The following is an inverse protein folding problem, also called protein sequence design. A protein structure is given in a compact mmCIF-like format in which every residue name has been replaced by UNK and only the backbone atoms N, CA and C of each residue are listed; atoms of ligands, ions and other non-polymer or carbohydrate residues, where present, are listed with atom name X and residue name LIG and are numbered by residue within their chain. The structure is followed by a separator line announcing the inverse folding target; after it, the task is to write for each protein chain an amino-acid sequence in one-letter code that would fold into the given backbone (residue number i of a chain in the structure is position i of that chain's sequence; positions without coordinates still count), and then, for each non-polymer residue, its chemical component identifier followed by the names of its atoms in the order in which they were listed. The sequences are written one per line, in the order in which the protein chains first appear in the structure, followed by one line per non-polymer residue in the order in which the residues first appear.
data_IF_568946388819
#
_entry.id   IF_568946388819
#
_cell.length_a   1.000
_cell.length_b   1.000
_cell.length_c   1.000
_cell.angle_alpha   90.00
_cell.angle_beta   90.00
_cell.angle_gamma   90.00
#
_symmetry.space_group_name_H-M   'P 1'
#
loop_
_entity.id
_entity.type
_entity.pdbx_description
1 polymer ?
#
# COMPACT_ATOMS: atom_id res chain seq x y z
N UNK A 1 12.02 29.18 6.00
CA UNK A 1 12.35 27.99 5.63
C UNK A 1 11.64 26.87 6.79
N UNK A 2 10.49 26.29 6.89
CA UNK A 2 10.30 25.21 8.06
C UNK A 2 11.08 24.14 7.87
N UNK A 3 12.02 23.42 9.07
CA UNK A 3 12.55 22.35 9.51
C UNK A 3 11.65 21.30 8.77
N UNK A 4 12.14 20.56 8.17
CA UNK A 4 11.80 19.21 7.83
C UNK A 4 12.14 18.24 8.54
N UNK A 5 11.75 16.91 8.66
CA UNK A 5 12.03 15.29 8.85
C UNK A 5 12.27 14.88 7.44
N UNK A 6 13.31 14.44 7.09
CA UNK A 6 13.16 13.54 5.77
C UNK A 6 13.41 12.03 6.44
N UNK A 7 12.41 11.14 6.17
CA UNK A 7 12.44 9.61 6.44
C UNK A 7 12.54 8.97 5.45
N UNK A 8 13.77 8.01 4.82
CA UNK A 8 14.46 7.32 4.62
C UNK A 8 14.11 5.70 5.01
N UNK A 9 13.18 4.85 4.14
CA UNK A 9 12.85 3.76 4.30
C UNK A 9 14.04 3.06 3.59
N UNK A 10 14.88 1.99 3.96
CA UNK A 10 16.20 1.59 3.30
C UNK A 10 15.45 -0.09 3.45
N UNK A 11 16.11 -0.85 2.72
CA UNK A 11 16.08 -2.35 2.87
C UNK A 11 17.03 -3.51 1.85
N UNK A 12 17.23 -4.26 1.99
CA UNK A 12 18.50 -5.18 0.90
C UNK A 12 18.56 -4.77 -0.51
N UNK A 13 19.80 -4.45 -0.90
CA UNK A 13 20.13 -4.41 -2.35
C UNK A 13 20.03 -2.72 -2.40
N UNK A 14 19.84 -2.07 -1.38
CA UNK A 14 19.37 -0.72 -1.55
C UNK A 14 20.75 0.84 -0.99
N UNK A 15 21.60 -0.19 -0.52
CA UNK A 15 22.48 0.48 -0.03
C UNK A 15 23.72 1.78 -1.13
N UNK A 16 23.54 1.47 -2.08
CA UNK A 16 23.90 2.77 -3.05
C UNK A 16 22.82 3.80 -3.35
N UNK A 17 21.80 3.01 -3.81
CA UNK A 17 20.68 4.10 -3.81
C UNK A 17 20.81 4.78 -2.83
N UNK A 18 20.63 3.95 -1.36
CA UNK A 18 20.47 5.31 -0.19
C UNK A 18 21.80 6.29 -0.21
N UNK A 19 22.87 5.76 -0.68
CA UNK A 19 24.29 6.79 -0.50
C UNK A 19 23.77 8.04 -1.31
N UNK A 20 22.92 7.72 -2.79
CA UNK A 20 23.07 8.53 -3.91
C UNK A 20 21.90 9.67 -3.52
N UNK A 21 20.82 9.25 -2.72
CA UNK A 21 19.88 9.90 -2.05
C UNK A 21 20.33 10.79 -1.27
N UNK A 22 20.88 10.74 -0.33
CA UNK A 22 21.62 11.14 0.69
C UNK A 22 22.74 12.47 0.21
N UNK A 23 23.37 12.03 -0.87
CA UNK A 23 24.06 12.63 -1.90
C UNK A 23 23.39 13.87 -2.13
N UNK A 24 22.18 13.40 -2.81
CA UNK A 24 21.17 14.77 -3.47
C UNK A 24 20.37 15.37 -2.74
N UNK A 25 19.92 14.98 -1.36
CA UNK A 25 19.95 15.95 -0.21
C UNK A 25 21.03 17.00 0.24
N UNK A 26 22.05 16.54 0.11
CA UNK A 26 23.19 17.54 0.43
C UNK A 26 23.60 18.44 -0.66
N UNK A 27 23.63 18.39 -1.77
CA UNK A 27 23.75 18.98 -2.74
C UNK A 27 22.18 19.86 -3.24
N UNK A 28 21.12 19.38 -2.97
CA UNK A 28 20.10 20.11 -3.30
C UNK A 28 18.86 20.60 -2.20
N UNK A 29 19.03 20.80 -0.85
CA UNK A 29 18.84 20.94 0.29
C UNK A 29 19.72 22.04 1.11
N UNK A 30 19.35 22.99 1.92
CA UNK A 30 19.99 23.77 2.94
C UNK A 30 19.67 22.13 4.42
N UNK A 31 20.48 21.23 3.93
CA UNK A 31 19.97 20.10 4.94
C UNK A 31 20.60 19.94 6.18
N UNK A 32 21.35 21.06 6.56
CA UNK A 32 21.57 21.90 7.88
C UNK A 32 20.13 21.83 9.06
N UNK A 33 19.67 22.79 7.89
CA UNK A 33 17.86 22.84 8.69
C UNK A 33 16.92 21.65 9.17
N UNK A 34 17.31 20.94 8.42
CA UNK A 34 16.89 19.38 8.31
C UNK A 34 16.96 18.11 9.31
N UNK A 35 16.45 17.28 9.66
CA UNK A 35 16.58 16.48 10.37
C UNK A 35 16.48 15.13 9.47
N UNK A 36 17.49 14.19 9.24
CA UNK A 36 17.27 12.38 8.53
C UNK A 36 17.07 11.59 9.21
N UNK A 37 16.29 10.88 9.09
CA UNK A 37 16.02 9.70 9.52
C UNK A 37 15.42 8.93 8.64
N UNK A 38 16.75 7.71 8.96
CA UNK A 38 16.93 6.50 8.23
C UNK A 38 16.63 4.86 8.58
N UNK A 39 15.73 4.36 8.21
CA UNK A 39 15.46 2.87 8.86
C UNK A 39 15.62 1.67 7.97
N UNK A 40 16.47 1.22 8.16
CA UNK A 40 16.82 -0.37 7.44
C UNK A 40 16.32 -1.26 8.29
N UNK A 41 15.23 -1.90 7.29
CA UNK A 41 14.00 -2.45 7.53
C UNK A 41 15.25 -4.11 7.06
N UNK A 42 16.14 -4.40 6.60
CA UNK A 42 16.36 -5.67 6.24
C UNK A 42 18.00 -5.09 5.65
N UNK A 43 18.98 -5.54 5.76
CA UNK A 43 20.56 -5.20 5.46
C UNK A 43 21.12 -7.09 4.51
N UNK A 44 21.31 -6.66 3.63
CA UNK A 44 22.17 -7.68 3.19
C UNK A 44 23.72 -7.15 2.57
N UNK A 45 23.95 -5.85 2.42
CA UNK A 45 25.24 -4.97 1.56
C UNK A 45 25.83 -4.65 3.14
N UNK A 46 25.55 -4.29 4.23
CA UNK A 46 26.02 -3.46 5.58
C UNK A 46 25.96 -1.81 5.26
N UNK A 47 24.63 -2.01 4.98
CA UNK A 47 24.40 -0.61 5.03
C UNK A 47 24.33 0.09 5.96
N UNK A 48 23.99 -0.42 7.47
CA UNK A 48 23.86 0.32 8.40
C UNK A 48 25.18 0.71 8.67
N UNK A 49 26.11 0.02 8.68
CA UNK A 49 27.73 0.37 8.86
C UNK A 49 28.28 1.57 8.35
N UNK A 50 27.83 1.75 6.62
CA UNK A 50 28.44 2.41 5.78
C UNK A 50 27.40 3.86 6.52
N UNK A 51 26.26 3.87 6.64
CA UNK A 51 25.86 5.09 6.98
C UNK A 51 26.15 5.68 8.46
N UNK A 52 26.01 4.59 9.79
CA UNK A 52 27.43 5.08 10.47
C UNK A 52 28.78 5.91 10.34
N UNK A 53 29.17 5.59 9.44
CA UNK A 53 30.27 6.07 8.92
C UNK A 53 30.25 7.62 8.28
N UNK A 54 29.01 7.50 7.63
CA UNK A 54 28.28 8.95 6.64
C UNK A 54 28.34 9.66 7.84
N UNK A 55 27.63 8.88 9.16
CA UNK A 55 27.18 10.44 10.07
C UNK A 55 27.82 10.95 11.00
N UNK A 56 29.31 10.45 10.43
CA UNK A 56 30.44 11.66 11.19
C UNK A 56 30.72 13.01 10.37
N UNK A 57 29.93 12.76 9.06
CA UNK A 57 29.92 14.08 8.02
C UNK A 57 28.83 14.59 8.24
N UNK A 58 27.63 14.09 8.42
CA UNK A 58 26.62 14.22 8.57
C UNK A 58 25.99 14.46 9.55
N UNK A 59 25.83 15.29 10.99
CA UNK A 59 25.01 14.94 12.26
C UNK A 59 23.75 15.17 12.57
N UNK A 60 23.26 15.64 11.59
CA UNK A 60 21.69 15.65 11.57
C UNK A 60 21.29 14.17 11.15
N UNK A 61 21.88 13.25 10.95
CA UNK A 61 21.55 11.81 10.53
C UNK A 61 21.40 10.95 11.79
N UNK A 62 20.03 10.12 11.64
CA UNK A 62 19.96 9.63 12.63
C UNK A 62 18.90 8.27 12.28
N UNK A 63 20.10 7.12 12.25
CA UNK A 63 20.18 5.74 11.36
C UNK A 63 19.09 4.97 12.53
N UNK A 64 18.09 4.23 12.37
CA UNK A 64 17.65 2.62 12.93
C UNK A 64 17.91 1.98 12.40
N UNK A 65 18.35 1.02 12.65
CA UNK A 65 18.44 -0.71 12.46
C UNK A 65 16.88 -1.26 13.29
N UNK A 66 16.42 -2.36 12.14
CA UNK A 66 15.06 -3.27 12.35
C UNK A 66 16.60 -4.47 13.20
N UNK A 67 15.86 -4.81 14.31
CA UNK A 67 16.52 -5.71 15.13
C UNK A 67 16.12 -7.01 15.35
N UNK A 68 14.22 -6.69 15.01
CA UNK A 68 13.06 -8.07 14.91
C UNK A 68 13.77 -9.32 14.48
N UNK A 69 15.06 -9.23 13.61
CA UNK A 69 15.44 -10.28 12.55
C UNK A 69 14.51 -10.41 11.65
N UNK A 70 13.24 -9.84 11.20
CA UNK A 70 12.46 -9.68 10.09
C UNK A 70 12.21 -8.63 9.69
N UNK A 71 11.88 -8.52 8.38
CA UNK A 71 11.43 -7.36 7.86
C UNK A 71 9.71 -6.65 8.40
N UNK A 72 9.45 -5.45 9.11
CA UNK A 72 8.35 -5.05 9.41
C UNK A 72 7.41 -4.60 8.38
N UNK A 73 7.92 -4.48 7.07
CA UNK A 73 7.45 -3.53 6.13
C UNK A 73 7.57 -1.69 6.07
N UNK A 74 7.69 -1.44 5.20
CA UNK A 74 7.61 0.16 4.88
C UNK A 74 6.50 0.81 5.71
N UNK A 75 5.36 0.64 5.62
CA UNK A 75 4.69 1.57 6.01
C UNK A 75 4.23 1.22 8.03
N UNK A 76 5.05 0.34 8.71
CA UNK A 76 5.67 0.59 10.03
C UNK A 76 6.78 1.74 9.93
N UNK A 77 7.82 1.25 9.21
CA UNK A 77 9.00 2.07 8.95
C UNK A 77 8.62 3.28 9.07
N UNK A 78 7.68 3.59 8.19
CA UNK A 78 7.53 5.59 7.86
C UNK A 78 6.89 5.67 9.44
N UNK A 79 5.76 4.80 10.07
CA UNK A 79 5.19 5.36 11.28
C UNK A 79 5.83 5.27 12.26
N UNK A 80 7.22 4.65 12.09
CA UNK A 80 8.24 4.57 13.76
C UNK A 80 9.00 5.99 13.14
N UNK A 81 9.37 5.99 12.27
CA UNK A 81 10.04 7.52 11.66
C UNK A 81 9.39 8.75 12.29
N UNK A 82 8.16 8.82 11.76
CA UNK A 82 7.47 9.66 11.67
C UNK A 82 7.17 9.71 13.54
N UNK A 83 7.08 8.95 14.02
CA UNK A 83 6.70 9.01 15.54
C UNK A 83 8.58 9.91 16.66
N UNK A 84 9.29 9.10 15.85
CA UNK A 84 10.50 9.79 16.45
C UNK A 84 11.12 11.31 15.51
N UNK A 85 10.51 11.57 14.94
CA UNK A 85 10.90 13.38 13.85
C UNK A 85 10.55 14.40 15.10
N UNK A 86 11.38 15.04 15.22
CA UNK A 86 11.83 16.13 16.20
C UNK A 86 10.81 17.10 15.14
N UNK A 87 11.11 17.22 13.92
CA UNK A 87 10.05 18.91 13.40
C UNK A 87 8.15 17.99 13.33
N UNK A 88 8.14 19.58 12.83
CA UNK A 88 6.39 19.00 12.73
C UNK A 88 5.91 18.68 11.05
N UNK A 89 6.96 18.99 10.16
CA UNK A 89 6.84 18.68 8.98
C UNK A 89 7.50 17.70 8.56
N UNK A 90 7.08 16.48 8.25
CA UNK A 90 7.60 14.73 7.95
C UNK A 90 7.33 14.65 6.40
N UNK A 91 8.73 13.95 5.76
CA UNK A 91 8.62 13.89 4.48
C UNK A 91 9.00 12.46 4.29
N UNK A 92 8.02 11.85 3.46
CA UNK A 92 8.59 10.28 3.24
C UNK A 92 9.38 10.20 2.04
N UNK A 93 10.76 9.35 1.68
CA UNK A 93 11.38 9.19 0.78
C UNK A 93 11.84 7.56 0.49
N UNK A 94 11.93 7.20 -0.62
CA UNK A 94 12.29 5.80 -0.86
C UNK A 94 13.77 5.60 -1.06
N UNK A 95 14.31 4.69 -0.44
CA UNK A 95 15.71 4.78 -1.08
C UNK A 95 16.48 5.05 -2.34
N UNK A 96 15.54 4.46 -2.69
CA UNK A 96 15.41 4.49 -4.85
C UNK A 96 15.52 5.86 -5.09
N UNK A 97 15.64 6.92 -4.67
CA UNK A 97 15.15 7.98 -5.26
C UNK A 97 16.22 9.20 -5.30
N UNK A 98 16.17 10.37 -5.66
CA UNK A 98 17.02 11.34 -5.88
C UNK A 98 16.52 12.64 -6.04
N UNK A 99 16.80 13.94 -4.95
CA UNK A 99 15.39 15.03 -4.73
C UNK A 99 16.38 16.10 -5.91
N UNK A 100 15.02 16.74 -6.35
CA UNK A 100 15.41 18.09 -7.50
C UNK A 100 15.97 19.17 -6.48
N UNK A 101 16.72 20.14 -7.18
CA UNK A 101 16.99 21.08 -6.43
C UNK A 101 16.54 22.22 -5.91
N UNK A 102 16.89 22.70 -4.65
CA UNK A 102 15.53 22.92 -3.87
C UNK A 102 14.59 22.07 -3.33
N UNK A 103 14.80 21.34 -2.95
CA UNK A 103 13.72 20.44 -2.67
C UNK A 103 12.86 20.90 -1.57
N UNK A 104 13.63 20.67 -0.31
CA UNK A 104 13.13 21.53 0.60
C UNK A 104 12.37 22.82 0.81
N UNK A 105 12.79 23.71 0.53
CA UNK A 105 12.06 25.38 -0.45
C UNK A 105 10.83 24.98 -1.00
N UNK A 106 10.43 24.14 -1.96
CA UNK A 106 9.42 23.63 -2.67
C UNK A 106 8.37 23.04 -1.91
N UNK A 107 8.81 22.10 -0.71
CA UNK A 107 8.26 21.51 0.29
C UNK A 107 7.74 22.51 1.55
N UNK A 108 8.53 23.39 1.39
CA UNK A 108 7.90 24.38 2.59
C UNK A 108 7.09 25.15 2.23
N UNK A 109 7.23 26.01 1.01
CA UNK A 109 6.61 26.81 0.20
C UNK A 109 4.66 26.37 0.02
N UNK A 110 5.07 24.79 0.11
CA UNK A 110 3.94 24.43 -0.32
C UNK A 110 2.99 23.78 0.92
N UNK A 111 3.61 24.00 1.92
CA UNK A 111 3.13 23.50 3.18
C UNK A 111 2.78 24.62 4.61
N UNK A 112 1.90 25.80 4.04
CA UNK A 112 1.48 26.33 5.03
C UNK A 112 0.29 26.39 5.71
N UNK A 113 -0.90 25.31 4.68
CA UNK A 113 -1.71 24.60 5.27
C UNK A 113 -1.64 23.20 6.24
N UNK A 114 -1.69 22.95 7.22
CA UNK A 114 -1.53 21.86 7.65
C UNK A 114 -2.80 20.65 6.95
N UNK A 115 -3.81 21.07 6.57
CA UNK A 115 -4.65 20.12 5.78
C UNK A 115 -4.28 19.44 4.30
N UNK A 116 -3.14 20.25 3.77
CA UNK A 116 -2.82 19.95 2.65
C UNK A 116 -1.28 18.62 2.85
N UNK A 117 -1.12 17.63 2.14
CA UNK A 117 -0.77 16.50 2.01
C UNK A 117 -0.20 17.00 0.51
N UNK A 118 1.74 16.95 1.02
CA UNK A 118 2.40 17.42 -0.42
C UNK A 118 3.15 16.52 -1.36
N UNK A 119 2.26 15.72 -2.25
CA UNK A 119 3.30 14.79 -3.17
C UNK A 119 4.04 15.61 -4.01
N UNK A 120 5.16 14.42 -3.94
CA UNK A 120 6.61 15.64 -5.41
C UNK A 120 6.60 14.49 -5.87
N UNK A 121 6.29 15.14 -7.14
CA UNK A 121 6.24 14.89 -8.73
C UNK A 121 7.89 14.07 -9.17
N UNK A 122 7.10 12.64 -9.52
CA UNK A 122 8.04 11.81 -10.18
C UNK A 122 8.52 11.98 -11.62
N UNK A 123 10.00 11.56 -11.63
CA UNK A 123 10.41 11.19 -12.98
C UNK A 123 10.69 10.05 -13.01
N UNK A 124 10.79 9.29 -13.79
CA UNK A 124 10.97 7.84 -13.88
C UNK A 124 11.56 7.46 -15.56
N UNK A 125 12.17 6.59 -14.85
CA UNK A 125 12.98 5.43 -16.23
C UNK A 125 11.49 5.04 -17.16
N UNK A 126 11.55 4.30 -18.69
CA UNK A 126 10.68 4.29 -19.07
C UNK A 126 10.22 2.60 -18.82
N UNK A 127 10.31 2.26 -17.77
CA UNK A 127 10.20 1.35 -16.99
C UNK A 127 8.60 0.84 -16.79
N UNK A 128 8.21 1.54 -16.66
CA UNK A 128 6.36 1.89 -16.23
C UNK A 128 5.47 2.75 -17.39
N UNK A 129 4.16 2.21 -18.01
CA UNK A 129 3.50 3.19 -18.55
C UNK A 129 3.48 4.90 -18.14
N UNK A 130 3.23 5.75 -18.91
CA UNK A 130 3.21 7.33 -18.24
C UNK A 130 2.13 7.40 -17.76
N UNK A 131 2.07 8.28 -16.77
CA UNK A 131 0.38 9.02 -16.06
C UNK A 131 0.65 10.19 -16.12
N UNK A 132 -0.59 10.46 -15.79
CA UNK A 132 -0.06 12.51 -15.43
C UNK A 132 0.05 13.05 -14.59
N UNK A 133 0.71 11.99 -13.35
CA UNK A 133 1.12 12.67 -12.16
C UNK A 133 2.79 12.16 -12.27
N UNK A 134 3.45 11.67 -13.64
CA UNK A 134 4.49 11.84 -13.47
C UNK A 134 5.35 12.05 -14.74
N UNK A 135 6.32 12.85 -15.20
CA UNK A 135 7.22 12.22 -16.19
C UNK A 135 8.42 11.41 -16.48
N UNK A 136 7.98 10.76 -17.43
CA UNK A 136 8.93 9.36 -18.17
C UNK A 136 9.69 10.11 -18.61
N UNK A 137 11.31 9.96 -18.02
CA UNK A 137 12.36 10.48 -18.68
C UNK A 137 13.41 9.46 -17.78
N UNK A 138 14.61 8.87 -18.95
CA UNK A 138 15.88 8.23 -18.69
C UNK A 138 16.62 8.91 -18.09
N UNK A 139 17.09 8.79 -16.93
CA UNK A 139 18.33 8.96 -16.38
C UNK A 139 19.25 7.99 -15.61
N UNK A 140 19.06 6.77 -16.23
CA UNK A 140 19.63 6.07 -15.66
C UNK A 140 18.78 4.84 -14.78
N UNK A 141 19.00 3.19 -14.52
CA UNK A 141 18.12 2.29 -14.05
C UNK A 141 19.10 2.14 -12.81
N UNK A 142 20.00 2.50 -12.56
CA UNK A 142 21.13 2.06 -11.27
C UNK A 142 22.10 3.46 -11.20
N UNK A 143 22.38 3.47 -9.92
CA UNK A 143 23.21 4.74 -8.93
C UNK A 143 24.31 5.00 -9.56
N UNK A 144 24.99 3.71 -10.09
CA UNK A 144 26.20 4.14 -11.15
C UNK A 144 25.80 4.66 -12.75
N UNK A 145 24.75 4.03 -13.49
CA UNK A 145 24.26 4.69 -14.76
C UNK A 145 23.66 6.22 -14.20
N UNK A 146 23.35 6.69 -13.20
CA UNK A 146 23.13 7.76 -13.23
C UNK A 146 23.33 8.89 -13.44
N UNK A 147 22.57 9.58 -14.20
CA UNK A 147 22.98 10.99 -15.33
C UNK A 147 22.88 12.43 -14.43
N UNK A 148 23.73 12.44 -13.91
CA UNK A 148 23.57 13.63 -12.34
C UNK A 148 23.32 14.84 -12.98
N UNK A 149 24.04 15.14 -13.93
CA UNK A 149 24.14 16.85 -14.82
C UNK A 149 22.79 17.16 -15.53
N UNK A 150 22.85 16.12 -16.68
CA UNK A 150 21.44 15.92 -17.09
C UNK A 150 20.47 15.90 -16.51
N UNK A 151 20.19 15.16 -15.24
CA UNK A 151 18.76 15.21 -14.28
C UNK A 151 18.97 16.92 -13.71
N UNK A 152 20.08 17.10 -13.26
CA UNK A 152 20.16 18.72 -12.21
C UNK A 152 19.23 19.41 -13.55
N UNK A 153 20.22 19.76 -14.63
CA UNK A 153 19.92 20.33 -15.70
C UNK A 153 18.23 20.21 -16.32
N UNK A 154 17.75 19.46 -16.32
CA UNK A 154 16.38 19.24 -16.38
C UNK A 154 15.61 19.67 -15.65
N UNK A 155 15.85 19.01 -14.18
CA UNK A 155 15.03 20.02 -12.77
C UNK A 155 14.82 21.35 -13.05
N UNK A 156 15.76 21.78 -13.42
CA UNK A 156 15.98 23.43 -13.64
C UNK A 156 15.38 24.01 -15.11
N UNK A 157 14.74 23.11 -16.01
CA UNK A 157 14.30 23.56 -17.10
C UNK A 157 12.96 23.03 -16.47
N UNK A 158 12.24 21.77 -15.88
CA UNK A 158 11.75 22.18 -15.36
C UNK A 158 10.63 23.10 -14.21
N UNK A 159 11.35 23.24 -13.65
CA UNK A 159 11.08 24.25 -12.50
C UNK A 159 10.82 26.24 -13.30
N UNK A 160 11.73 26.23 -14.19
CA UNK A 160 11.48 27.64 -15.05
C UNK A 160 9.75 27.42 -15.65
N UNK A 161 9.03 25.99 -16.00
CA UNK A 161 7.94 26.15 -16.71
C UNK A 161 6.87 26.30 -15.50
N UNK A 162 6.59 26.60 -14.29
CA UNK A 162 6.41 27.06 -13.27
C UNK A 162 4.97 26.22 -13.69
N UNK A 163 4.86 25.21 -13.60
CA UNK A 163 3.52 24.10 -13.91
C UNK A 163 2.87 24.08 -12.87
N UNK A 164 1.29 24.75 -12.81
CA UNK A 164 0.37 24.22 -11.55
C UNK A 164 0.30 23.50 -11.04
N UNK A 165 -0.06 23.40 -9.64
CA UNK A 165 -0.13 22.32 -8.69
C UNK A 165 -1.08 21.52 -9.27
N UNK A 166 -1.25 20.00 -8.88
CA UNK A 166 -2.23 19.53 -9.37
C UNK A 166 -2.60 18.81 -8.13
N UNK A 167 -4.10 17.85 -8.22
CA UNK A 167 -4.09 16.84 -7.42
C UNK A 167 -3.38 15.69 -7.35
N UNK A 168 -2.00 15.33 -6.49
CA UNK A 168 -1.29 14.43 -6.70
C UNK A 168 -1.71 12.93 -6.25
N UNK A 169 -1.02 12.11 -6.17
CA UNK A 169 -1.02 10.60 -6.01
C UNK A 169 0.47 10.30 -4.80
N UNK A 170 0.52 9.43 -4.61
CA UNK A 170 1.52 9.08 -3.35
C UNK A 170 3.17 9.26 -3.41
N UNK A 171 3.44 8.96 -2.39
CA UNK A 171 5.13 8.80 -2.64
C UNK A 171 5.85 9.48 -3.91
N UNK A 172 7.21 10.14 -3.66
CA UNK A 172 7.09 10.87 -1.95
C UNK A 172 6.25 12.05 -1.67
N UNK A 173 5.80 12.21 -0.32
CA UNK A 173 5.11 12.82 0.04
C UNK A 173 5.50 13.52 1.37
N UNK A 174 4.94 14.90 2.07
CA UNK A 174 5.01 15.70 3.05
C UNK A 174 3.62 15.93 3.45
N UNK A 175 3.74 15.75 5.18
CA UNK A 175 2.60 15.65 5.82
C UNK A 175 3.01 16.34 7.29
N UNK A 176 2.19 17.35 7.98
CA UNK A 176 2.22 17.46 9.53
C UNK A 176 2.00 16.13 10.18
N UNK A 177 3.15 15.80 10.92
CA UNK A 177 3.12 14.96 11.75
C UNK A 177 1.60 14.82 12.68
N UNK A 178 1.48 15.59 13.19
CA UNK A 178 -0.30 16.01 13.75
C UNK A 178 -1.28 15.13 13.29
N UNK A 179 -1.47 16.02 11.75
CA UNK A 179 -2.67 15.32 10.64
C UNK A 179 -2.07 13.61 10.26
N UNK A 180 -1.11 13.13 10.51
CA UNK A 180 -0.65 11.43 9.80
C UNK A 180 -1.44 11.08 11.65
N UNK A 181 -1.05 11.18 12.37
CA UNK A 181 -1.02 10.32 13.47
C UNK A 181 -2.64 10.53 14.11
N UNK A 182 -3.47 12.10 14.59
CA UNK A 182 -4.61 12.40 15.26
C UNK A 182 -5.56 12.52 13.95
N UNK A 183 -5.36 12.34 12.94
CA UNK A 183 -6.72 12.42 11.92
C UNK A 183 -6.64 10.93 10.96
N UNK A 184 -5.19 10.87 10.21
CA UNK A 184 -5.25 9.60 9.21
C UNK A 184 -4.89 8.39 10.21
N UNK A 185 -4.93 8.60 11.49
CA UNK A 185 -4.50 7.65 12.49
C UNK A 185 -3.16 6.58 11.86
N UNK A 186 -1.92 7.09 10.68
CA UNK A 186 -0.74 6.25 9.99
C UNK A 186 -1.78 5.63 8.99
N UNK A 187 -0.37 4.84 8.64
CA UNK A 187 -0.68 3.76 7.19
C UNK A 187 -1.29 2.78 8.17
N UNK A 188 -2.51 1.92 7.10
CA UNK A 188 -3.13 0.49 7.86
C UNK A 188 -2.24 -0.31 7.62
N UNK A 189 -1.87 -0.99 8.91
CA UNK A 189 -0.49 -1.81 8.55
C UNK A 189 -1.11 -3.66 8.35
N UNK A 190 -2.40 -3.46 7.78
CA UNK A 190 -2.92 -4.16 7.25
C UNK A 190 -1.95 -4.63 5.55
N UNK A 191 -2.18 -3.75 5.19
CA UNK A 191 -1.00 -3.56 3.92
C UNK A 191 0.67 -3.33 4.08
N UNK A 192 1.30 -4.20 3.68
CA UNK A 192 2.83 -4.25 3.99
C UNK A 192 3.74 -4.36 2.89
N UNK A 193 3.51 -3.98 0.98
CA UNK A 193 3.94 -3.98 0.37
C UNK A 193 3.15 -4.03 -0.66
N UNK A 194 1.92 -3.83 -0.72
CA UNK A 194 1.19 -3.07 -2.00
C UNK A 194 -0.24 -2.53 -1.20
N UNK A 195 -0.59 -1.69 -2.01
CA UNK A 195 -2.28 -0.93 -1.95
C UNK A 195 -1.76 0.27 -0.58
N UNK A 196 -0.83 -0.37 0.20
CA UNK A 196 -1.12 1.23 1.17
C UNK A 196 -1.08 2.33 0.78
N UNK A 197 -0.81 2.71 -0.36
CA UNK A 197 -0.89 4.17 -0.86
C UNK A 197 -1.93 4.21 -1.76
N UNK A 198 -2.99 3.37 -1.93
CA UNK A 198 -4.08 3.82 -3.04
C UNK A 198 -5.26 3.69 -1.67
N UNK A 199 -4.86 3.07 -0.06
CA UNK A 199 -5.51 3.13 1.28
C UNK A 199 -5.71 4.07 1.66
N UNK A 200 -4.56 5.09 1.67
CA UNK A 200 -3.83 6.20 2.28
C UNK A 200 -4.73 7.42 2.15
N UNK A 201 -4.76 7.35 0.56
CA UNK A 201 -5.39 8.21 -0.67
C UNK A 201 -6.44 8.53 -0.49
N UNK A 202 -7.15 7.25 -0.29
CA UNK A 202 -8.66 7.17 -0.05
C UNK A 202 -9.15 8.02 1.22
N UNK A 203 -8.47 7.21 2.54
CA UNK A 203 -8.70 7.74 3.48
C UNK A 203 -8.20 9.39 3.80
N UNK A 204 -7.07 9.75 3.47
CA UNK A 204 -6.77 11.18 3.23
C UNK A 204 -7.77 12.06 2.49
N UNK A 205 -8.75 11.67 1.37
CA UNK A 205 -9.96 12.81 0.77
C UNK A 205 -10.78 12.29 1.32
N UNK A 206 -11.14 11.03 2.09
CA UNK A 206 -11.85 11.04 2.96
C UNK A 206 -12.59 11.79 4.49
N UNK A 207 -11.42 11.98 4.87
CA UNK A 207 -11.22 13.29 6.22
C UNK A 207 -10.76 14.46 5.99
N UNK A 208 -11.18 14.90 4.10
CA UNK A 208 -11.22 16.02 4.19
C UNK A 208 -9.82 16.62 4.04
N UNK A 209 -9.14 16.10 3.39
CA UNK A 209 -7.59 16.76 3.24
C UNK A 209 -7.54 16.66 2.03
N UNK A 210 -6.61 17.14 1.48
CA UNK A 210 -6.02 17.73 -0.07
C UNK A 210 -4.65 17.06 -0.11
N UNK A 211 -4.77 16.28 -1.33
CA UNK A 211 -2.97 16.13 -1.81
C UNK A 211 -2.76 16.91 -2.85
N UNK A 212 -1.89 17.57 -2.73
CA UNK A 212 -1.30 18.50 -3.51
C UNK A 212 -0.44 17.96 -4.38
N UNK A 213 -0.03 17.86 -5.66
CA UNK A 213 1.26 17.66 -6.20
C UNK A 213 2.13 18.89 -6.66
N UNK A 214 3.47 19.39 -6.43
CA UNK A 214 3.70 20.44 -6.34
C UNK A 214 4.95 19.57 -7.75
N UNK A 215 5.35 20.40 -8.95
CA UNK A 215 6.11 19.77 -9.87
C UNK A 215 7.81 20.40 -9.73
N UNK A 216 7.71 21.08 -8.99
CA UNK A 216 8.55 21.85 -8.36
C UNK A 216 9.50 21.53 -7.46
N UNK A 217 8.79 20.56 -6.40
CA UNK A 217 9.19 19.64 -5.74
C UNK A 217 9.34 18.58 -6.34
N UNK A 218 10.52 18.07 -7.19
CA UNK A 218 10.40 16.45 -8.03
C UNK A 218 11.70 15.60 -7.12
N UNK A 219 11.28 14.12 -7.73
CA UNK A 219 12.48 13.23 -7.32
C UNK A 219 12.41 12.72 -8.43
N UNK A 220 14.08 12.11 -9.14
CA UNK A 220 14.34 11.01 -9.75
C UNK A 220 13.66 9.40 -8.91
N UNK A 221 13.18 9.13 -9.60
CA UNK A 221 12.43 7.65 -8.53
C UNK A 221 13.22 6.19 -9.76
N UNK A 222 13.98 5.46 -9.59
CA UNK A 222 14.37 4.60 -9.87
C UNK A 222 13.64 3.43 -10.48
N UNK A 223 12.25 3.19 -9.67
CA UNK A 223 11.13 2.30 -9.34
C UNK A 223 11.90 0.90 -9.04
N UNK A 224 10.81 0.17 -7.97
CA UNK A 224 10.94 -1.00 -7.66
C UNK A 224 11.84 -1.78 -7.50
N UNK A 225 13.11 -1.13 -6.96
CA UNK A 225 14.42 -1.58 -6.79
C UNK A 225 14.28 -2.97 -6.07
N UNK A 226 13.76 -2.53 -4.60
CA UNK A 226 13.68 -3.95 -3.67
C UNK A 226 12.74 -4.52 -4.38
N UNK A 227 11.69 -4.87 -4.93
CA UNK A 227 11.62 -5.86 -5.49
C UNK A 227 11.28 -6.49 -7.07
N UNK A 228 12.59 -5.44 -7.39
CA UNK A 228 12.60 -5.91 -9.13
C UNK A 228 14.26 -6.21 -9.08
N UNK A 229 14.96 -6.15 -8.06
CA UNK A 229 16.28 -6.32 -7.66
C UNK A 229 16.85 -7.41 -9.21
N UNK A 230 17.64 -7.45 -10.00
CA UNK A 230 18.02 -8.41 -10.65
C UNK A 230 18.31 -9.78 -9.74
N UNK A 231 18.81 -9.69 -8.83
CA UNK A 231 18.48 -10.89 -7.99
C UNK A 231 17.35 -12.04 -7.55
N UNK A 232 16.35 -11.02 -7.81
CA UNK A 232 14.68 -11.79 -8.14
C UNK A 232 14.86 -12.37 -8.92
N UNK A 233 15.18 -12.00 -10.38
CA UNK A 233 15.52 -12.92 -11.58
C UNK A 233 16.30 -13.70 -11.86
N UNK A 234 17.48 -13.91 -11.03
CA UNK A 234 18.51 -15.18 -10.56
C UNK A 234 17.83 -16.41 -10.69
N UNK A 235 18.12 -16.88 -11.75
CA UNK A 235 17.33 -18.60 -11.06
C UNK A 235 17.91 -19.49 -10.37
N UNK A 236 18.60 -18.82 -9.60
CA UNK A 236 18.58 -19.93 -7.87
C UNK A 236 17.30 -20.35 -7.68
N UNK A 237 17.11 -21.40 -6.72
CA UNK A 237 15.71 -21.71 -6.31
C UNK A 237 15.36 -21.24 -5.23
N UNK A 238 16.15 -20.20 -4.57
CA UNK A 238 15.80 -19.65 -3.41
C UNK A 238 14.97 -17.53 -4.35
N UNK A 239 15.58 -17.69 -5.00
CA UNK A 239 14.37 -16.34 -6.41
C UNK A 239 14.00 -17.02 -6.37
N UNK A 240 13.02 -17.93 -7.13
CA UNK A 240 11.85 -18.70 -7.56
C UNK A 240 10.78 -18.66 -6.33
N UNK A 241 11.24 -18.99 -5.20
CA UNK A 241 10.61 -18.66 -4.25
C UNK A 241 10.15 -17.52 -3.70
N UNK A 242 10.91 -16.79 -3.29
CA UNK A 242 10.95 -15.52 -3.44
C UNK A 242 9.47 -14.19 -4.15
N UNK A 243 9.86 -14.51 -5.05
CA UNK A 243 9.03 -14.17 -6.20
C UNK A 243 7.52 -14.52 -6.45
N UNK A 244 7.63 -15.89 -5.84
CA UNK A 244 5.92 -16.24 -5.46
C UNK A 244 5.31 -15.70 -4.28
N UNK A 245 6.56 -15.51 -3.41
CA UNK A 245 5.98 -14.96 -2.12
C UNK A 245 5.08 -14.05 -2.54
N UNK A 246 6.48 -12.85 -3.09
CA UNK A 246 5.77 -11.35 -3.24
C UNK A 246 4.52 -11.51 -4.35
N UNK A 247 4.18 -12.08 -5.13
CA UNK A 247 3.12 -12.17 -5.93
C UNK A 247 1.69 -12.40 -5.27
N UNK A 248 2.00 -13.73 -4.20
CA UNK A 248 1.25 -14.13 -3.29
C UNK A 248 0.61 -12.93 -2.45
N UNK A 249 1.87 -12.24 -1.57
CA UNK A 249 1.40 -11.27 -0.65
C UNK A 249 0.52 -9.66 -1.43
N UNK A 250 0.89 -9.64 -2.85
CA UNK A 250 0.67 -8.56 -4.07
C UNK A 250 -1.21 -8.98 -3.83
N UNK A 251 -1.25 -10.47 -4.36
CA UNK A 251 -2.40 -10.94 -4.52
C UNK A 251 -3.37 -10.60 -3.27
N UNK A 252 -2.73 -11.32 -1.96
CA UNK A 252 -3.81 -11.25 -0.92
C UNK A 252 -3.75 -9.50 -0.24
N UNK A 253 -2.51 -8.97 -0.34
CA UNK A 253 -2.96 -7.49 -0.23
C UNK A 253 -4.01 -6.85 -1.42
N UNK A 254 -3.94 -7.09 -2.28
CA UNK A 254 -5.42 -6.54 -3.32
C UNK A 254 -6.47 -7.16 -2.48
N UNK A 255 -6.86 -8.29 -2.26
CA UNK A 255 -7.91 -9.14 -1.81
C UNK A 255 -8.62 -8.59 -0.34
N UNK A 256 -7.69 -7.88 0.51
CA UNK A 256 -7.22 -6.68 1.58
C UNK A 256 -8.24 -5.63 1.37
N UNK A 257 -7.60 -4.76 0.47
CA UNK A 257 -8.07 -3.47 -0.06
C UNK A 257 -9.46 -3.76 -0.81
N UNK A 258 -9.78 -4.78 -1.80
CA UNK A 258 -11.06 -4.93 -2.23
C UNK A 258 -12.19 -5.25 -1.29
N UNK A 259 -11.74 -5.80 0.07
CA UNK A 259 -12.61 -6.26 1.13
C UNK A 259 -13.06 -5.25 2.27
N UNK A 260 -11.85 -4.13 2.02
CA UNK A 260 -11.88 -3.11 2.88
C UNK A 260 -12.69 -1.93 2.39
N UNK A 261 -12.79 -1.62 0.99
CA UNK A 261 -13.37 -0.84 0.07
C UNK A 261 -14.64 -1.19 -0.94
N UNK A 262 -14.44 -2.15 -1.14
CA UNK A 262 -15.14 -2.91 -2.02
C UNK A 262 -15.21 -2.82 -3.70
N UNK A 263 -14.36 -2.22 -3.91
CA UNK A 263 -13.63 -2.24 -5.69
C UNK A 263 -12.37 -2.04 -5.46
N UNK A 264 -11.62 -1.97 -6.36
CA UNK A 264 -10.25 -1.49 -6.83
C UNK A 264 -10.04 -0.20 -7.44
N UNK A 265 -9.34 0.70 -7.25
CA UNK A 265 -9.40 2.12 -7.33
C UNK A 265 -8.44 3.02 -6.27
N UNK A 266 -8.87 4.50 -6.38
CA UNK A 266 -7.87 5.09 -6.03
C UNK A 266 -8.84 6.60 -5.57
N UNK A 267 -9.76 6.46 -5.24
CA UNK A 267 -10.96 7.04 -5.00
C UNK A 267 -11.83 6.77 -3.89
N UNK A 268 -12.38 7.65 -3.23
CA UNK A 268 -13.31 7.15 -2.36
C UNK A 268 -14.72 6.56 -3.10
N UNK A 269 -15.47 5.95 -2.76
CA UNK A 269 -16.56 5.34 -3.14
C UNK A 269 -17.89 5.10 -2.19
N UNK A 270 -18.87 4.85 -2.19
CA UNK A 270 -19.57 4.16 -0.85
C UNK A 270 -19.35 2.60 -1.46
N UNK A 271 -19.47 1.83 0.34
CA UNK A 271 -19.18 1.20 0.73
C UNK A 271 -20.09 0.49 1.25
N UNK A 272 -20.97 -0.28 1.12
CA UNK A 272 -22.43 -1.01 1.06
C UNK A 272 -21.88 -2.29 1.47
N UNK A 273 -23.09 -2.59 2.60
CA UNK A 273 -22.90 -4.00 3.55
C UNK A 273 -23.91 -4.95 2.37
N UNK A 274 -23.24 -5.62 1.81
CA UNK A 274 -23.73 -6.12 0.75
C UNK A 274 -22.87 -8.20 1.21
N UNK A 275 -24.20 -9.36 1.66
CA UNK A 275 -23.96 -10.92 1.12
C UNK A 275 -23.80 -10.99 -0.09
N UNK A 276 -23.13 -12.44 -0.47
CA UNK A 276 -23.53 -12.88 -1.60
C UNK A 276 -23.62 -14.09 -0.81
N UNK A 277 -25.33 -14.87 -1.36
CA UNK A 277 -25.87 -16.15 -1.20
C UNK A 277 -25.16 -17.12 -2.63
N UNK A 278 -24.72 -17.93 -1.98
CA UNK A 278 -24.89 -19.09 -3.71
C UNK A 278 -25.34 -20.14 -3.40
N UNK A 279 -26.31 -20.61 -4.34
CA UNK A 279 -27.31 -21.81 -4.40
C UNK A 279 -25.93 -22.93 -5.16
N UNK A 280 -25.66 -23.74 -4.85
CA UNK A 280 -25.23 -25.01 -4.93
C UNK A 280 -26.07 -25.93 -5.66
N UNK A 281 -25.80 -25.87 -7.24
CA UNK A 281 -26.42 -26.93 -7.92
C UNK A 281 -25.58 -27.93 -8.45
N UNK A 282 -24.91 -27.63 -8.54
CA UNK A 282 -23.34 -28.85 -8.60
C UNK A 282 -22.20 -28.79 -7.93
N UNK A 283 -21.53 -30.11 -7.97
CA UNK A 283 -20.30 -30.07 -7.49
C UNK A 283 -18.97 -29.52 -8.30
N UNK A 284 -18.58 -28.48 -8.37
CA UNK A 284 -16.92 -28.51 -9.05
C UNK A 284 -16.20 -27.42 -8.22
N UNK A 285 -15.19 -27.16 -8.58
CA UNK A 285 -13.86 -26.61 -7.94
C UNK A 285 -14.09 -25.71 -7.61
N UNK A 286 -14.02 -24.89 -6.00
CA UNK A 286 -14.83 -23.94 -5.51
C UNK A 286 -13.42 -22.94 -5.09
N UNK A 287 -12.41 -23.54 -5.80
CA UNK A 287 -11.41 -22.48 -5.76
C UNK A 287 -11.57 -21.12 -6.78
N UNK A 288 -12.19 -20.92 -7.55
CA UNK A 288 -12.84 -19.37 -7.96
C UNK A 288 -13.47 -18.64 -7.44
N UNK A 289 -14.04 -19.36 -6.32
CA UNK A 289 -14.71 -18.10 -4.88
C UNK A 289 -14.04 -17.27 -4.49
N UNK A 290 -12.70 -17.94 -4.35
CA UNK A 290 -11.56 -16.84 -3.89
C UNK A 290 -11.38 -15.42 -4.43
N UNK A 291 -12.11 -15.36 -5.81
CA UNK A 291 -11.58 -14.48 -6.90
C UNK A 291 -12.91 -13.56 -6.36
N UNK A 292 -13.87 -13.91 -6.21
CA UNK A 292 -15.07 -13.03 -6.07
C UNK A 292 -15.68 -12.46 -4.39
N UNK A 293 -15.01 -13.62 -3.47
CA UNK A 293 -15.04 -13.12 -2.36
C UNK A 293 -14.95 -11.83 -1.80
N UNK A 294 -13.63 -11.48 -2.23
CA UNK A 294 -13.40 -10.26 -1.59
C UNK A 294 -14.20 -8.93 -1.83
N UNK A 295 -15.48 -8.87 -2.73
CA UNK A 295 -16.00 -7.72 -2.94
C UNK A 295 -17.46 -7.91 -2.71
N UNK A 296 -17.35 -9.03 -1.32
CA UNK A 296 -18.85 -9.22 -0.41
C UNK A 296 -18.43 -8.84 0.95
N UNK A 297 -19.54 -8.36 1.84
CA UNK A 297 -19.20 -8.25 3.23
C UNK A 297 -19.30 -9.59 3.80
N UNK A 298 -20.21 -10.37 3.23
CA UNK A 298 -20.44 -11.66 3.69
C UNK A 298 -20.52 -12.72 2.01
N UNK A 299 -20.08 -14.14 2.77
CA UNK A 299 -20.29 -15.27 1.43
C UNK A 299 -21.21 -16.47 2.07
N UNK A 300 -22.52 -16.48 1.63
CA UNK A 300 -23.32 -17.78 2.48
C UNK A 300 -23.28 -18.64 1.09
N UNK A 301 -23.19 -19.70 1.67
CA UNK A 301 -23.33 -21.09 0.84
C UNK A 301 -24.37 -22.17 1.31
N UNK A 302 -25.43 -22.45 0.87
CA UNK A 302 -26.27 -23.74 0.85
C UNK A 302 -25.45 -25.32 1.19
N UNK A 303 -24.50 -25.26 1.02
CA UNK A 303 -23.70 -26.48 1.38
C UNK A 303 -22.75 -26.22 2.44
N UNK A 304 -22.64 -27.29 3.72
CA UNK A 304 -22.40 -27.46 5.07
C UNK A 304 -20.44 -27.62 4.59
N UNK A 305 -20.66 -28.50 3.96
CA UNK A 305 -19.30 -28.95 3.21
C UNK A 305 -18.46 -27.68 2.27
N UNK A 306 -19.02 -27.52 1.68
CA UNK A 306 -18.27 -26.59 0.98
C UNK A 306 -17.92 -25.37 1.37
N UNK A 307 -18.58 -24.81 2.35
CA UNK A 307 -18.71 -23.50 3.26
C UNK A 307 -17.64 -23.78 3.90
N UNK A 308 -17.52 -25.03 4.49
CA UNK A 308 -16.44 -25.19 5.52
C UNK A 308 -15.22 -25.43 5.24
N UNK A 309 -15.30 -26.17 3.43
CA UNK A 309 -13.15 -26.56 2.77
C UNK A 309 -13.26 -25.05 2.48
N UNK A 310 -14.12 -24.47 2.31
CA UNK A 310 -13.65 -22.86 1.26
C UNK A 310 -12.93 -22.07 2.56
N UNK A 311 -13.66 -21.73 3.63
CA UNK A 311 -13.00 -21.36 5.22
C UNK A 311 -11.64 -21.94 5.59
N UNK A 312 -11.44 -23.60 5.38
CA UNK A 312 -10.07 -24.07 5.93
C UNK A 312 -8.90 -24.03 4.30
N UNK A 313 -9.19 -23.93 3.34
CA UNK A 313 -8.81 -23.49 2.10
C UNK A 313 -7.97 -21.91 2.57
N UNK A 314 -9.28 -21.14 2.41
CA UNK A 314 -8.53 -19.73 2.67
C UNK A 314 -7.58 -19.54 4.20
N UNK A 315 -8.12 -19.58 5.26
CA UNK A 315 -7.87 -19.88 6.24
C UNK A 315 -6.08 -20.71 6.65
N UNK A 316 -6.06 -21.88 5.69
CA UNK A 316 -4.58 -22.44 5.65
C UNK A 316 -3.73 -21.62 4.14
N UNK A 317 -4.56 -21.25 3.60
CA UNK A 317 -3.63 -20.07 2.42
C UNK A 317 -2.73 -19.08 3.19
N UNK A 318 -3.80 -18.40 4.15
CA UNK A 318 -3.60 -16.87 4.74
C UNK A 318 -2.59 -17.26 5.33
N UNK A 319 -2.69 -18.96 6.49
CA UNK A 319 -1.33 -19.13 7.52
C UNK A 319 -0.28 -20.01 6.81
N UNK A 320 -0.25 -20.41 5.37
CA UNK A 320 0.88 -20.84 4.49
C UNK A 320 1.44 -19.89 4.43
N UNK A 321 1.19 -18.59 3.35
CA UNK A 321 1.74 -17.77 3.30
C UNK A 321 2.24 -16.81 4.23
N UNK A 322 2.04 -16.57 5.44
CA UNK A 322 2.44 -16.13 6.62
C UNK A 322 4.05 -16.51 6.80
N UNK A 323 3.65 -17.97 6.61
CA UNK A 323 4.56 -18.97 7.31
C UNK A 323 5.68 -18.85 6.42
N UNK A 324 5.46 -19.40 5.40
CA UNK A 324 6.34 -19.43 3.98
C UNK A 324 7.11 -17.76 3.73
N UNK A 325 6.79 -16.33 3.79
CA UNK A 325 7.49 -15.49 4.37
C UNK A 325 7.94 -15.06 5.65
N UNK A 326 7.92 -15.69 6.47
CA UNK A 326 8.05 -15.96 7.83
C UNK A 326 9.58 -16.81 7.88
N UNK A 327 9.23 -18.36 7.12
CA UNK A 327 10.61 -19.29 6.72
C UNK A 327 11.53 -18.78 6.39
N UNK A 328 11.55 -18.04 5.25
CA UNK A 328 12.34 -17.22 4.28
C UNK A 328 13.18 -15.71 5.13
N UNK A 329 12.45 -15.20 5.71
CA UNK A 329 12.80 -14.34 6.28
C UNK A 329 13.68 -13.97 8.10
N UNK A 330 13.28 -15.70 8.77
CA UNK A 330 14.28 -15.27 10.32
C UNK A 330 13.67 -16.62 11.10
N UNK A 331 14.16 -16.59 12.06
CA UNK A 331 14.82 -17.66 12.73
C UNK A 331 13.79 -17.62 14.69
N UNK A 332 12.95 -16.69 14.42
CA UNK A 332 12.04 -16.19 15.23
C UNK A 332 10.61 -16.16 15.69
N UNK A 333 10.26 -16.91 14.66
CA UNK A 333 8.55 -17.27 14.28
C UNK A 333 7.64 -17.01 15.39
N UNK A 334 7.86 -17.89 16.88
CA UNK A 334 7.20 -17.99 17.58
C UNK A 334 6.63 -17.28 18.34
N UNK A 335 7.96 -16.36 18.32
CA UNK A 335 7.72 -15.36 19.71
C UNK A 335 7.49 -13.29 19.14
N UNK A 336 6.76 -13.98 17.59
CA UNK A 336 6.21 -12.14 17.42
C UNK A 336 5.03 -12.62 15.87
N UNK A 337 4.33 -13.88 16.31
CA UNK A 337 2.99 -14.60 15.36
C UNK A 337 2.22 -13.35 15.30
N UNK A 338 1.67 -12.94 16.26
CA UNK A 338 1.19 -11.30 16.73
C UNK A 338 1.30 -10.69 15.55
N UNK A 339 2.51 -10.30 15.59
CA UNK A 339 2.70 -9.00 14.14
C UNK A 339 2.26 -9.48 12.66
N UNK A 340 1.86 -10.56 12.72
CA UNK A 340 1.83 -11.19 11.01
C UNK A 340 0.40 -12.13 11.27
N UNK A 341 -0.72 -11.68 12.33
CA UNK A 341 -2.17 -12.78 12.16
C UNK A 341 -2.68 -11.75 11.26
N UNK A 342 -2.78 -13.15 10.08
CA UNK A 342 -4.14 -12.39 9.20
C UNK A 342 -5.05 -12.04 9.84
N UNK A 343 -5.74 -11.03 9.19
CA UNK A 343 -7.12 -10.44 9.34
C UNK A 343 -7.83 -11.95 9.04
N UNK A 344 -8.65 -12.14 10.42
CA UNK A 344 -9.81 -13.35 10.32
C UNK A 344 -11.12 -13.24 9.47
N UNK A 345 -10.94 -13.71 8.10
CA UNK A 345 -11.46 -14.03 7.42
C UNK A 345 -12.48 -15.22 7.69
N UNK A 346 -12.14 -15.95 8.64
CA UNK A 346 -13.29 -16.98 9.08
C UNK A 346 -14.73 -16.82 8.94
N UNK A 347 -15.06 -15.57 9.63
CA UNK A 347 -16.13 -14.91 9.82
C UNK A 347 -17.26 -14.71 8.54
N UNK A 348 -16.57 -14.38 7.29
CA UNK A 348 -17.48 -13.87 6.21
C UNK A 348 -17.43 -14.91 5.17
N UNK A 349 -17.18 -16.30 5.33
CA UNK A 349 -17.74 -17.15 4.53
C UNK A 349 -18.22 -18.19 5.79
N UNK A 350 -20.04 -18.00 5.57
CA UNK A 350 -20.97 -18.87 6.17
C UNK A 350 -21.73 -20.18 5.65
N UNK A 351 -22.01 -20.64 6.68
CA UNK A 351 -23.43 -22.04 5.96
C UNK A 351 -24.65 -21.01 5.91
N UNK A 352 -25.34 -21.22 4.91
CA UNK A 352 -26.46 -20.96 4.94
C UNK A 352 -27.63 -21.90 4.23
N UNK A 353 -28.89 -22.27 4.37
CA UNK A 353 -29.62 -23.25 3.98
C UNK A 353 -30.85 -22.68 3.26
N UNK A 354 -30.80 -21.22 3.72
CA UNK A 354 -32.42 -20.23 2.93
C UNK A 354 -31.54 -18.73 2.90
N UNK A 355 -31.60 -18.14 1.71
CA UNK A 355 -31.47 -16.92 1.86
C UNK A 355 -32.31 -15.65 2.41
N UNK A 356 -33.19 -16.47 3.73
CA UNK A 356 -34.10 -15.51 4.21
C UNK A 356 -33.32 -15.20 5.66
N UNK A 357 -32.86 -15.99 5.97
CA UNK A 357 -31.32 -16.01 6.80
C UNK A 357 -30.27 -15.09 6.76
N UNK A 358 -30.28 -14.58 5.48
CA UNK A 358 -28.99 -13.71 5.32
C UNK A 358 -29.67 -12.67 5.92
N UNK A 359 -28.68 -11.70 6.31
CA UNK A 359 -29.13 -9.94 7.56
C UNK A 359 -28.66 -9.12 6.60
N UNK A 360 -27.50 -9.13 5.50
CA UNK A 360 -26.91 -8.06 5.27
C UNK A 360 -27.64 -6.88 4.29
N UNK A 361 -27.52 -5.53 4.52
CA UNK A 361 -28.48 -4.85 4.11
C UNK A 361 -28.93 -4.86 2.06
N UNK A 362 -27.99 -5.76 1.66
CA UNK A 362 -28.14 -6.09 0.25
C UNK A 362 -27.73 -7.64 0.02
N UNK A 363 -28.45 -8.17 -0.72
CA UNK A 363 -27.91 -9.44 -0.81
C UNK A 363 -28.20 -9.71 -2.45
N UNK A 364 -27.06 -10.52 -2.55
CA UNK A 364 -26.87 -10.59 -4.16
C UNK A 364 -26.95 -12.67 -3.88
N UNK A 365 -27.99 -12.94 -5.09
CA UNK A 365 -27.83 -14.48 -4.78
C UNK A 365 -27.74 -15.11 -6.23
N UNK A 366 -26.74 -16.23 -6.23
CA UNK A 366 -26.55 -17.05 -7.91
C UNK A 366 -26.67 -18.24 -7.54
N UNK A 367 -26.56 -18.89 -8.58
CA UNK A 367 -26.36 -20.25 -8.68
C UNK A 367 -24.84 -20.53 -8.98
N UNK A 368 -24.21 -21.73 -8.67
CA UNK A 368 -22.72 -21.67 -8.70
C UNK A 368 -22.66 -22.23 -10.01
N UNK A 369 -23.39 -22.57 -10.72
CA UNK A 369 -22.97 -23.05 -12.33
C UNK A 369 -23.07 -22.03 -13.02
N UNK A 370 -23.47 -20.87 -12.52
CA UNK A 370 -23.77 -19.56 -13.40
C UNK A 370 -23.04 -18.77 -13.13
N UNK A 371 -22.02 -18.66 -12.47
CA UNK A 371 -21.17 -18.35 -10.97
C UNK A 371 -20.00 -18.65 -11.69
N UNK A 372 -19.67 -20.17 -11.60
CA UNK A 372 -18.36 -20.52 -12.36
C UNK A 372 -18.38 -20.32 -14.04
N UNK A 373 -19.45 -20.03 -14.72
CA UNK A 373 -19.71 -20.06 -15.93
C UNK A 373 -18.72 -18.38 -16.22
N UNK A 374 -19.34 -17.44 -15.35
CA UNK A 374 -18.73 -16.08 -15.68
C UNK A 374 -17.16 -15.95 -15.28
N UNK A 375 -16.63 -16.78 -14.36
CA UNK A 375 -15.27 -16.72 -14.29
C UNK A 375 -14.50 -17.20 -15.08
N UNK A 376 -15.00 -18.00 -16.13
CA UNK A 376 -13.94 -18.26 -17.55
C UNK A 376 -14.66 -17.55 -18.80
N UNK A 377 -15.45 -16.48 -18.65
CA UNK A 377 -15.87 -15.12 -19.65
C UNK A 377 -15.24 -14.44 -18.95
N UNK A 378 -14.09 -13.49 -19.10
CA UNK A 378 -13.82 -12.52 -18.96
C UNK A 378 -14.28 -11.05 -19.27
N UNK A 379 -15.30 -11.01 -21.05
CA UNK A 379 -16.31 -10.60 -21.21
C UNK A 379 -17.85 -10.72 -20.17
N UNK A 380 -17.91 -11.50 -19.31
CA UNK A 380 -19.32 -12.10 -17.97
C UNK A 380 -19.99 -10.66 -17.82
N UNK A 381 -21.07 -9.90 -18.24
CA UNK A 381 -21.68 -9.39 -17.48
C UNK A 381 -22.06 -9.90 -16.11
N UNK A 382 -21.90 -10.60 -15.48
CA UNK A 382 -22.19 -11.16 -14.21
C UNK A 382 -21.10 -10.70 -13.51
N UNK A 383 -20.07 -11.75 -14.01
CA UNK A 383 -18.25 -11.03 -13.66
C UNK A 383 -18.33 -9.59 -13.17
N UNK A 384 -18.37 -8.49 -14.14
CA UNK A 384 -18.22 -7.55 -14.26
C UNK A 384 -19.41 -6.60 -13.22
N UNK A 385 -20.74 -7.24 -13.15
CA UNK A 385 -21.71 -7.04 -12.02
C UNK A 385 -20.82 -7.26 -10.73
N UNK A 386 -20.61 -8.46 -10.11
CA UNK A 386 -19.23 -8.61 -9.04
C UNK A 386 -18.99 -7.63 -8.43
N UNK A 387 -17.89 -7.51 -9.49
CA UNK A 387 -16.75 -6.64 -9.48
C UNK A 387 -16.90 -4.62 -9.36
N UNK A 388 -18.20 -4.64 -9.36
CA UNK A 388 -19.01 -3.56 -8.84
C UNK A 388 -20.06 -3.52 -8.54
N UNK A 389 -20.41 -4.60 -7.06
CA UNK A 389 -21.44 -4.65 -6.34
C UNK A 389 -21.76 -3.59 -6.17
N UNK A 390 -20.85 -2.84 -5.06
CA UNK A 390 -21.49 -1.60 -4.37
C UNK A 390 -22.03 -0.43 -5.20
N UNK A 391 -21.54 -0.23 -6.52
CA UNK A 391 -22.01 0.39 -7.17
C UNK A 391 -23.51 0.23 -8.06
N UNK A 392 -23.51 -1.53 -8.41
CA UNK A 392 -24.88 -1.26 -8.50
C UNK A 392 -25.94 -1.00 -7.06
N UNK A 393 -25.15 -1.31 -5.79
CA UNK A 393 -26.50 -0.61 -4.72
C UNK A 393 -26.26 0.50 -4.99
N UNK A 394 -25.80 1.44 -5.35
CA UNK A 394 -25.89 2.73 -5.01
C UNK A 394 -26.34 3.33 -6.14
N UNK A 395 -26.83 2.54 -7.53
CA UNK A 395 -27.40 3.04 -8.84
C UNK A 395 -28.59 2.73 -8.58
N UNK A 396 -28.91 1.76 -7.79
CA UNK A 396 -30.63 1.27 -8.23
C UNK A 396 -31.02 1.38 -6.74
N UNK A 397 -32.62 1.14 -6.91
CA UNK A 397 -33.49 1.85 -5.80
C UNK A 397 -33.69 0.52 -5.19
N UNK A 398 -34.33 1.07 -3.65
CA UNK A 398 -34.27 -0.34 -2.61
C UNK A 398 -35.60 -1.09 -3.28
N UNK A 399 -35.60 -2.30 -3.61
CA UNK A 399 -36.37 -3.43 -4.08
C UNK A 399 -35.92 -5.04 -4.42
N UNK A 400 -36.56 -5.72 -5.37
CA UNK A 400 -35.73 -6.70 -5.79
C UNK A 400 -35.74 -6.82 -6.91
N UNK A 401 -34.89 -6.96 -8.06
CA UNK A 401 -34.63 -7.34 -9.21
C UNK A 401 -33.73 -8.78 -9.58
N UNK A 402 -33.80 -8.81 -11.03
CA UNK A 402 -32.86 -9.60 -11.53
C UNK A 402 -32.07 -9.55 -12.63
N UNK A 403 -30.57 -9.76 -12.97
CA UNK A 403 -29.90 -8.99 -14.11
C UNK A 403 -28.74 -10.59 -14.17
N UNK A 404 -28.67 -10.81 -15.61
CA UNK A 404 -27.89 -12.02 -15.67
C UNK A 404 -28.01 -12.83 -14.88
N UNK A 405 -29.30 -13.60 -14.64
CA UNK A 405 -28.96 -14.83 -14.09
C UNK A 405 -29.10 -14.51 -12.29
N UNK A 406 -28.54 -13.42 -11.49
CA UNK A 406 -28.48 -12.80 -10.27
C UNK A 406 -29.79 -12.42 -9.80
N UNK A 407 -29.94 -12.67 -8.70
CA UNK A 407 -31.15 -12.23 -8.04
C UNK A 407 -30.52 -11.29 -7.02
N UNK A 408 -31.03 -9.82 -7.02
CA UNK A 408 -30.39 -9.05 -6.30
C UNK A 408 -32.06 -8.28 -5.40
N UNK A 409 -31.49 -8.25 -4.06
CA UNK A 409 -32.56 -7.22 -2.97
C UNK A 409 -31.91 -6.22 -2.48
N UNK A 410 -32.16 -5.07 -2.20
CA UNK A 410 -31.56 -4.51 -2.05
C UNK A 410 -32.49 -3.52 -0.78
N UNK A 411 -32.37 -4.03 0.76
CA UNK A 411 -32.70 -3.48 1.80
C UNK A 411 -32.78 -2.37 2.57
N UNK A 412 -31.50 -1.96 2.16
CA UNK A 412 -31.07 -0.70 2.79
C UNK A 412 -29.48 -0.35 1.90
N UNK A 413 -29.96 0.73 2.19
CA UNK A 413 -28.65 1.73 1.58
C UNK A 413 -27.62 2.58 2.47
N UNK A 414 -26.96 1.73 3.27
CA UNK A 414 -25.82 2.56 4.70
C UNK A 414 -24.80 2.59 4.35
N UNK A 415 -24.22 3.88 3.80
CA UNK A 415 -22.74 3.72 3.16
C UNK A 415 -21.22 3.68 4.66
N UNK A 416 -20.89 2.85 4.82
CA UNK A 416 -20.00 2.01 5.67
C UNK A 416 -18.59 3.09 5.30
N UNK A 417 -18.42 3.39 4.50
CA UNK A 417 -17.45 4.41 3.75
C UNK A 417 -16.31 4.72 5.12
N UNK A 418 -17.49 5.47 5.36
CA UNK A 418 -16.66 6.72 6.65
C UNK A 418 -16.56 5.80 7.99
N UNK A 419 -16.45 4.24 7.82
CA UNK A 419 -15.97 3.67 8.91
C UNK A 419 -14.39 3.34 9.23
N UNK A 420 -13.93 3.86 8.01
CA UNK A 420 -12.43 3.38 7.60
C UNK A 420 -11.30 4.68 7.61
N UNK A 421 -12.56 5.94 7.85
CA UNK A 421 -11.27 7.47 8.12
C UNK A 421 -10.29 7.14 8.47
N UNK A 422 -9.85 6.54 9.31
CA UNK A 422 -8.41 6.51 10.40
C UNK A 422 -8.29 4.90 10.27
N UNK A 423 -6.86 4.80 9.80
CA UNK A 423 -6.31 3.26 10.18
C UNK A 423 -6.06 2.75 11.22
N UNK A 424 -5.57 1.24 11.72
CA UNK A 424 -6.14 0.88 13.17
C UNK A 424 -4.23 1.13 12.97
N UNK A 425 -4.15 1.99 13.97
CA UNK A 425 -2.45 2.54 13.87
C UNK A 425 -2.17 1.15 15.36
N UNK A 426 -1.11 0.38 15.14
CA UNK A 426 -0.90 -0.78 15.91
C UNK A 426 -0.47 -0.28 17.09
N UNK A 427 -0.76 0.42 17.96
CA UNK A 427 -0.07 1.19 19.51
C UNK A 427 1.41 0.84 19.57
N UNK A 428 1.31 -0.84 19.95
CA UNK A 428 2.37 -1.59 20.12
C UNK A 428 3.75 -1.80 19.27
N UNK A 429 3.89 -0.88 18.03
CA UNK A 429 4.73 -0.70 17.55
C UNK A 429 6.01 0.49 17.53
N UNK A 430 5.17 1.67 18.70
CA UNK A 430 5.85 2.85 18.59
C UNK A 430 6.07 2.64 20.09
N UNK A 431 5.69 1.77 20.74
CA UNK A 431 5.66 1.94 22.47
C UNK A 431 6.60 0.89 22.81
N UNK A 432 7.04 -0.06 21.72
CA UNK A 432 8.07 -1.12 21.86
C UNK A 432 9.72 -0.72 22.10
N UNK A 433 10.31 -1.17 23.03
CA UNK A 433 11.89 -0.62 23.29
C UNK A 433 12.70 -1.74 22.41
N UNK A 434 11.79 -2.72 21.57
CA UNK A 434 12.56 -3.32 20.35
C UNK A 434 13.59 -2.07 18.76
N UNK A 435 13.28 -0.89 19.06
CA UNK A 435 13.61 -0.34 18.16
C UNK A 435 14.24 1.08 18.92
N UNK A 436 16.04 0.85 18.61
CA UNK A 436 17.27 1.77 19.24
C UNK A 436 16.94 3.45 18.10
N UNK A 437 16.69 4.10 17.95
CA UNK A 437 17.62 5.23 17.26
C UNK A 437 19.00 5.72 17.05
N UNK A 438 20.20 5.51 16.84
CA UNK A 438 21.13 6.25 17.02
C UNK A 438 21.32 7.57 16.77
#
# INVERSE_FOLDING_TARGET
MRPITFCIASANNEREYTHLLLRSLQENTDISNHEILIFIDSDNQNTYESLVEKQKELPNIRIHRNTTGFPIGSQRNVSIMFGAATNDIVCYLQSDMVVGKDFDKHISDNMEDEKVVLACARIEPPLHPPGPEKIVKDFGITPEEFKWEEFNSFVDELQKENRPNMIGHFAPFAIYKRIYFEVMGGFDTQFRCSREDSDFIIRLEQNGLTAIQSWNACVYHFTCVSSRGKDWYKPDEDAKYKNVLQQNADSEELKRFIRKWGFFGHHPKPVYDIGLFIEMDKFADITALEFIEPYFTNVYINDQMVARQLRETARFKSHYYANLRWKYSHKHWEERHHLFTPVDFDDRIQFSDSVETVKNDSIFTVKFSDLLKSLQDETSNLRFLIQNSHEVVEQNEVGKFEFEGMTIQIREKNDKSSTYKRANIIDTIINDDVFEFL
#
